data_IF_221785984612
#
_entry.id   IF_221785984612
#
_cell.length_a   1.000
_cell.length_b   1.000
_cell.length_c   1.000
_cell.angle_alpha   90.00
_cell.angle_beta   90.00
_cell.angle_gamma   90.00
#
_symmetry.space_group_name_H-M   'P 1'
#
loop_
_entity.id
_entity.type
_entity.pdbx_description
1 polymer ?
#
# COMPACT_ATOMS: atom_id res chain seq x y z
N UNK A 1 1.14 -1.78 -9.91
CA UNK A 1 2.02 -1.34 -8.55
C UNK A 1 1.19 -1.70 -7.28
N UNK A 2 1.71 -2.53 -6.71
CA UNK A 2 0.56 -3.20 -5.36
C UNK A 2 0.41 -2.18 -4.06
N UNK A 3 -0.07 -1.39 -4.09
CA UNK A 3 0.11 -0.11 -3.43
C UNK A 3 -0.45 -0.75 -2.05
N UNK A 4 1.01 -0.85 -1.05
CA UNK A 4 0.73 -1.37 0.32
C UNK A 4 1.11 -0.10 1.37
N UNK A 5 0.47 -0.10 2.30
CA UNK A 5 0.55 0.72 3.44
C UNK A 5 1.52 0.52 4.24
N UNK A 6 2.24 1.31 5.36
CA UNK A 6 3.16 0.39 6.42
C UNK A 6 2.37 1.66 7.30
N UNK A 7 1.04 1.34 7.74
CA UNK A 7 0.67 2.20 8.96
C UNK A 7 0.83 0.90 10.18
N UNK A 8 1.29 -0.52 9.91
CA UNK A 8 1.72 -0.79 10.96
C UNK A 8 3.02 -0.36 11.80
N UNK A 9 3.93 0.37 10.67
CA UNK A 9 4.87 0.98 11.36
C UNK A 9 4.03 2.43 12.54
N UNK A 10 3.18 2.55 12.52
CA UNK A 10 2.97 3.36 13.44
C UNK A 10 1.98 3.15 14.75
N UNK A 11 2.35 1.92 15.25
CA UNK A 11 1.59 1.14 16.01
C UNK A 11 2.58 0.83 17.27
N UNK A 12 2.18 1.26 18.43
CA UNK A 12 2.74 0.98 19.77
C UNK A 12 2.28 0.26 20.39
N UNK A 13 2.83 -1.27 20.85
CA UNK A 13 2.20 -2.11 22.13
C UNK A 13 1.10 -2.15 21.15
N UNK A 14 0.95 -2.53 20.20
CA UNK A 14 0.20 -3.64 19.19
C UNK A 14 -1.11 -2.40 18.67
N UNK A 15 -1.20 -1.41 19.37
CA UNK A 15 -2.59 -0.24 19.16
C UNK A 15 -1.83 0.86 18.30
N UNK A 16 -2.99 1.61 17.83
CA UNK A 16 -2.60 2.85 16.59
C UNK A 16 -2.23 4.05 17.47
N UNK A 17 -0.95 4.38 16.99
CA UNK A 17 -0.80 5.76 17.73
C UNK A 17 -0.78 6.80 17.10
N UNK A 18 -1.84 7.89 16.97
CA UNK A 18 -1.64 9.05 16.62
C UNK A 18 -2.37 10.25 17.43
N UNK A 19 -1.42 11.58 16.21
CA UNK A 19 -2.24 12.58 16.77
C UNK A 19 -3.98 13.06 16.99
N UNK A 20 -5.16 13.06 17.93
CA UNK A 20 -6.14 13.32 17.91
C UNK A 20 -6.78 14.77 17.63
N UNK A 21 -5.70 15.66 17.20
CA UNK A 21 -6.48 17.46 16.67
C UNK A 21 -5.33 17.63 15.60
N UNK A 22 -5.88 18.54 14.80
CA UNK A 22 -4.83 19.25 13.92
C UNK A 22 -5.45 20.94 14.20
N UNK A 23 -4.59 22.01 13.91
CA UNK A 23 -3.50 21.62 13.53
C UNK A 23 -2.76 21.53 14.56
N UNK A 24 -1.14 21.31 14.15
CA UNK A 24 -0.37 20.83 15.36
C UNK A 24 0.55 22.42 15.17
N UNK A 25 1.17 22.84 16.46
CA UNK A 25 1.43 23.58 16.80
C UNK A 25 2.79 23.35 16.98
N UNK A 26 3.77 24.24 15.76
CA UNK A 26 5.42 23.84 15.66
C UNK A 26 6.07 24.53 16.32
N UNK A 27 7.02 24.51 17.76
CA UNK A 27 7.95 25.64 17.77
C UNK A 27 9.24 25.16 17.15
N UNK A 28 9.97 26.21 16.33
CA UNK A 28 10.94 25.91 15.50
C UNK A 28 11.84 26.69 16.73
N UNK A 29 12.90 26.02 16.69
CA UNK A 29 14.24 26.71 17.81
C UNK A 29 14.78 27.24 16.92
N UNK A 30 15.33 28.59 17.68
CA UNK A 30 16.47 29.46 17.12
C UNK A 30 18.11 28.38 16.89
N UNK A 31 18.53 28.52 15.98
CA UNK A 31 20.09 27.74 15.55
C UNK A 31 20.75 28.01 15.90
N UNK A 32 21.79 27.62 17.35
CA UNK A 32 22.66 28.27 17.36
C UNK A 32 24.62 27.61 16.99
N UNK A 33 24.21 27.82 16.55
CA UNK A 33 25.61 26.99 15.43
C UNK A 33 26.69 27.75 14.94
N UNK A 34 27.74 28.84 15.57
CA UNK A 34 28.72 29.27 15.05
C UNK A 34 28.78 29.29 13.78
N UNK A 35 28.93 28.06 13.76
CA UNK A 35 29.90 27.44 12.22
C UNK A 35 28.53 27.83 10.62
N UNK A 36 27.56 28.31 11.30
CA UNK A 36 26.26 28.77 10.46
C UNK A 36 25.07 29.87 10.92
N UNK A 37 26.36 31.30 11.55
CA UNK A 37 26.06 32.41 11.92
C UNK A 37 24.92 32.88 10.59
N UNK A 38 24.03 33.68 10.46
CA UNK A 38 23.40 34.20 10.31
C UNK A 38 22.60 33.34 9.21
N UNK A 39 22.55 31.91 8.63
CA UNK A 39 21.79 30.68 7.86
C UNK A 39 20.65 30.27 8.87
N UNK A 40 20.26 30.87 9.79
CA UNK A 40 18.85 30.30 10.69
C UNK A 40 17.79 30.60 10.02
N UNK A 41 17.55 31.61 9.10
CA UNK A 41 16.36 31.63 8.42
C UNK A 41 16.01 31.06 7.28
N UNK A 42 17.29 30.64 6.93
CA UNK A 42 16.97 29.32 5.74
C UNK A 42 16.82 28.40 6.17
N UNK A 43 17.50 27.82 7.24
CA UNK A 43 16.87 26.22 7.80
C UNK A 43 15.30 26.17 8.57
N UNK A 44 14.89 27.40 8.77
CA UNK A 44 13.86 27.21 9.29
C UNK A 44 12.74 27.22 8.26
N UNK A 45 13.22 27.86 7.03
CA UNK A 45 12.11 28.22 5.85
C UNK A 45 11.95 26.68 5.15
N UNK A 46 13.29 25.89 5.33
CA UNK A 46 13.06 24.43 4.76
C UNK A 46 12.34 23.41 5.63
N UNK A 47 12.00 24.35 7.24
CA UNK A 47 11.14 23.35 8.11
C UNK A 47 9.43 23.51 7.32
N UNK A 48 8.96 25.35 7.56
CA UNK A 48 8.33 25.60 6.90
C UNK A 48 7.66 25.00 5.87
N UNK A 49 8.81 24.69 4.98
CA UNK A 49 8.48 24.25 3.05
C UNK A 49 8.28 22.38 3.55
N UNK A 50 8.90 22.05 4.78
CA UNK A 50 8.53 20.17 4.44
C UNK A 50 7.30 20.55 5.51
N UNK A 51 6.65 21.16 6.34
CA UNK A 51 4.98 21.14 6.72
C UNK A 51 4.19 21.64 5.64
N UNK A 52 4.57 22.26 5.17
CA UNK A 52 3.47 22.91 3.49
C UNK A 52 3.44 21.48 2.45
N UNK A 53 4.33 21.20 2.55
CA UNK A 53 4.83 19.90 1.76
C UNK A 53 3.85 19.04 2.43
N UNK A 54 3.86 18.25 3.17
CA UNK A 54 2.53 17.39 3.91
C UNK A 54 1.35 17.92 4.00
N UNK A 55 0.98 19.06 4.43
CA UNK A 55 0.22 20.02 4.28
C UNK A 55 -0.40 19.60 2.72
N UNK A 56 0.40 20.12 1.79
CA UNK A 56 -0.38 19.95 0.76
C UNK A 56 -0.65 18.69 0.19
N UNK A 57 0.33 17.51 0.10
CA UNK A 57 0.52 16.25 -0.73
C UNK A 57 -1.15 15.58 0.39
N UNK A 58 -1.31 15.64 1.55
CA UNK A 58 -2.22 15.53 2.07
C UNK A 58 -3.97 15.88 2.14
N UNK A 59 -3.54 17.39 1.02
CA UNK A 59 -4.55 17.68 1.05
C UNK A 59 -5.30 18.21 2.43
N UNK A 60 -4.88 18.85 3.37
CA UNK A 60 -4.89 19.52 4.79
C UNK A 60 -5.23 18.35 5.64
N UNK A 61 -5.44 16.66 5.75
CA UNK A 61 -5.49 16.13 6.23
C UNK A 61 -4.62 16.31 7.85
N UNK A 62 -3.65 16.32 7.49
CA UNK A 62 -2.37 17.13 8.67
C UNK A 62 -2.26 18.50 8.03
N UNK A 63 -2.22 19.04 9.41
CA UNK A 63 -1.66 20.32 8.85
C UNK A 63 -1.12 20.88 10.68
N UNK A 64 -0.66 22.42 10.51
CA UNK A 64 0.75 23.02 11.22
C UNK A 64 1.01 24.31 11.29
N UNK A 65 0.76 24.59 12.62
CA UNK A 65 0.80 26.30 13.13
C UNK A 65 1.81 26.31 13.59
N UNK A 66 2.61 27.39 12.70
CA UNK A 66 4.21 27.64 14.07
C UNK A 66 3.73 28.88 14.59
N UNK A 67 4.22 28.31 16.10
CA UNK A 67 4.29 29.53 17.38
C UNK A 67 5.43 30.02 17.99
N UNK A 68 5.25 30.73 18.69
CA UNK A 68 6.73 31.36 18.91
C UNK A 68 7.33 30.59 19.87
N UNK A 69 6.44 29.89 20.80
CA UNK A 69 7.30 29.99 22.11
C UNK A 69 6.86 28.07 22.35
N UNK A 70 8.53 27.80 22.67
CA UNK A 70 7.84 26.66 23.52
C UNK A 70 6.64 25.73 23.97
N UNK A 71 5.94 26.34 24.62
CA UNK A 71 5.01 26.12 26.26
C UNK A 71 3.61 26.51 25.03
N UNK A 72 3.41 26.76 23.96
CA UNK A 72 2.60 26.78 23.05
C UNK A 72 2.65 25.49 22.26
N UNK A 73 3.98 24.75 22.04
CA UNK A 73 4.03 23.34 20.91
C UNK A 73 3.37 22.20 21.70
N UNK A 74 3.39 21.76 20.47
CA UNK A 74 2.91 19.46 20.32
C UNK A 74 4.07 19.23 19.66
N UNK A 75 5.02 20.34 18.46
CA UNK A 75 5.74 19.70 18.20
C UNK A 75 7.00 20.61 18.38
N UNK A 76 8.32 20.16 18.66
CA UNK A 76 9.45 21.02 19.07
C UNK A 76 10.34 20.61 18.08
N UNK A 77 10.79 21.10 17.07
CA UNK A 77 12.19 21.33 16.21
C UNK A 77 13.50 21.93 16.97
N UNK A 78 14.46 21.05 16.92
CA UNK A 78 15.43 21.10 17.75
C UNK A 78 16.90 20.93 16.65
N UNK A 79 17.87 21.14 16.75
CA UNK A 79 18.91 21.40 15.81
C UNK A 79 20.31 21.04 16.58
N UNK A 80 20.73 20.06 16.23
CA UNK A 80 22.00 19.11 16.90
C UNK A 80 23.10 18.97 15.93
N UNK A 81 24.23 19.05 16.41
CA UNK A 81 25.36 18.70 15.40
C UNK A 81 25.43 16.99 15.06
N UNK A 82 25.21 16.74 13.37
CA UNK A 82 25.26 15.58 12.87
C UNK A 82 26.15 14.94 13.96
N UNK A 83 25.78 13.76 13.97
CA UNK A 83 26.30 12.12 14.78
C UNK A 83 26.63 11.32 13.38
N UNK A 84 27.40 10.84 13.59
CA UNK A 84 28.53 9.55 12.22
C UNK A 84 27.31 8.44 12.09
N UNK A 85 26.30 8.31 12.72
CA UNK A 85 24.83 7.65 12.87
C UNK A 85 23.71 7.41 12.72
N UNK A 86 23.01 8.77 12.73
CA UNK A 86 22.30 9.37 12.63
C UNK A 86 21.75 10.85 12.21
N UNK A 87 21.32 11.14 11.13
CA UNK A 87 21.36 12.77 10.90
C UNK A 87 19.96 13.61 11.38
N UNK A 88 18.90 13.13 11.67
CA UNK A 88 17.60 13.42 12.66
C UNK A 88 17.01 11.84 13.70
N UNK A 89 16.37 12.65 14.60
CA UNK A 89 15.85 12.00 15.39
C UNK A 89 14.09 12.00 15.70
N UNK A 90 13.21 11.42 15.86
CA UNK A 90 12.01 11.74 16.27
C UNK A 90 11.54 10.93 17.53
N UNK A 91 10.89 12.00 18.61
CA UNK A 91 10.77 11.44 20.07
C UNK A 91 8.85 11.60 19.99
N UNK A 92 8.44 10.57 20.49
CA UNK A 92 7.04 10.80 20.80
C UNK A 92 6.92 10.81 22.57
N UNK A 93 6.25 11.21 22.68
CA UNK A 93 4.94 11.36 24.35
C UNK A 93 3.36 11.24 23.51
N UNK A 94 3.68 10.48 23.99
CA UNK A 94 1.96 9.85 24.25
C UNK A 94 1.32 9.37 25.67
N UNK A 95 -0.50 9.13 25.74
CA UNK A 95 -0.76 8.67 26.74
C UNK A 95 -1.40 7.28 26.88
N UNK A 96 -1.57 6.51 27.79
CA UNK A 96 -2.03 5.25 27.62
C UNK A 96 -2.64 4.44 26.57
N UNK A 97 -3.56 5.79 26.12
CA UNK A 97 -4.51 5.36 25.19
C UNK A 97 -3.47 5.41 23.51
N UNK A 98 -2.21 5.69 23.72
CA UNK A 98 -1.73 5.71 22.26
C UNK A 98 -2.07 7.43 21.43
N UNK A 99 -2.79 7.82 22.71
CA UNK A 99 -3.05 9.54 21.63
C UNK A 99 -1.31 10.11 22.06
N UNK A 100 -0.96 10.74 20.61
CA UNK A 100 -0.11 11.42 20.64
C UNK A 100 -0.77 12.87 21.23
N UNK A 101 0.79 13.78 22.30
CA UNK A 101 0.19 14.57 23.18
C UNK A 101 1.93 15.67 22.93
N UNK A 102 3.29 14.89 22.73
CA UNK A 102 3.95 15.63 22.03
C UNK A 102 5.17 15.23 21.20
N UNK A 103 5.41 15.81 20.16
CA UNK A 103 6.51 14.97 19.19
C UNK A 103 8.19 16.24 20.00
N UNK A 104 9.41 15.26 19.49
CA UNK A 104 10.53 15.97 19.87
C UNK A 104 11.07 15.81 18.49
N UNK A 105 11.67 16.84 17.73
CA UNK A 105 12.27 16.57 16.45
C UNK A 105 13.64 17.09 16.80
N UNK A 106 14.94 16.13 16.34
CA UNK A 106 16.25 16.65 16.22
C UNK A 106 16.60 16.37 14.93
N UNK A 107 16.97 17.73 14.17
CA UNK A 107 17.50 17.93 13.27
C UNK A 107 18.98 17.96 12.98
N UNK A 108 19.50 16.62 12.21
CA UNK A 108 21.27 17.05 12.55
C UNK A 108 21.63 17.91 11.18
N UNK A 109 23.01 18.83 12.10
CA UNK A 109 23.34 19.81 10.59
C UNK A 109 25.06 19.59 10.80
N UNK A 110 25.55 19.52 9.43
CA UNK A 110 27.19 19.51 9.45
C UNK A 110 27.51 20.75 9.60
N UNK A 111 28.60 20.73 10.46
CA UNK A 111 29.21 21.76 10.48
C UNK A 111 30.39 22.07 9.68
N UNK A 112 30.52 21.40 8.37
CA UNK A 112 31.54 21.48 7.27
C UNK A 112 32.50 20.97 7.89
N UNK A 113 32.85 20.30 8.58
CA UNK A 113 34.21 19.61 9.14
C UNK A 113 34.19 17.88 8.95
N UNK A 114 32.85 17.96 8.79
CA UNK A 114 32.95 16.28 8.51
C UNK A 114 31.78 16.31 7.40
N UNK A 115 32.79 15.72 5.69
CA UNK A 115 32.21 15.38 4.69
C UNK A 115 31.33 16.30 3.79
N UNK A 116 31.80 16.89 2.85
CA UNK A 116 31.04 17.96 2.17
C UNK A 116 29.66 17.61 1.64
N UNK A 117 29.60 16.22 1.24
CA UNK A 117 28.31 15.43 1.02
C UNK A 117 26.91 16.06 2.11
N UNK A 118 27.17 16.28 3.54
CA UNK A 118 26.15 16.41 4.21
C UNK A 118 25.76 18.44 4.36
N UNK A 119 26.68 19.14 3.43
CA UNK A 119 26.37 20.63 3.02
C UNK A 119 25.53 20.48 2.16
N UNK A 120 25.04 19.49 1.46
CA UNK A 120 23.97 19.48 0.39
C UNK A 120 22.44 19.73 0.87
N UNK A 121 22.09 21.20 0.47
CA UNK A 121 20.53 21.17 1.07
C UNK A 121 19.64 20.36 0.38
N UNK A 122 19.97 20.01 -0.16
CA UNK A 122 18.71 18.78 -0.60
C UNK A 122 18.77 17.41 0.10
N UNK A 123 19.67 17.38 0.72
CA UNK A 123 19.83 16.42 1.87
C UNK A 123 19.92 16.65 2.80
N UNK A 124 19.83 18.17 3.68
CA UNK A 124 19.33 19.05 4.55
C UNK A 124 17.54 18.85 4.15
N UNK A 125 17.10 18.80 3.57
CA UNK A 125 15.90 19.36 3.61
C UNK A 125 14.79 18.09 3.64
N UNK A 126 15.69 17.04 2.62
CA UNK A 126 15.17 15.47 2.92
C UNK A 126 15.06 14.79 4.62
N UNK A 127 16.00 15.22 5.17
CA UNK A 127 16.08 15.24 6.57
C UNK A 127 14.96 15.77 7.10
N UNK A 128 14.97 17.16 6.78
CA UNK A 128 13.33 17.44 7.50
C UNK A 128 12.21 17.27 7.38
N UNK A 129 12.02 16.63 6.15
CA UNK A 129 10.98 16.44 5.08
C UNK A 129 10.34 14.87 6.16
N UNK A 130 11.58 14.17 6.07
CA UNK A 130 11.24 12.78 6.91
C UNK A 130 11.14 12.79 8.47
N UNK A 131 11.27 13.68 8.98
CA UNK A 131 11.35 13.45 10.26
C UNK A 131 10.26 14.38 10.57
N UNK A 132 9.55 15.12 10.06
CA UNK A 132 8.24 15.97 10.14
C UNK A 132 7.25 15.06 9.75
N UNK A 133 7.38 13.69 8.93
CA UNK A 133 6.88 12.48 8.60
C UNK A 133 6.75 11.63 9.99
N UNK A 134 7.80 11.66 10.76
CA UNK A 134 7.44 11.36 12.15
C UNK A 134 7.30 12.12 13.21
N UNK A 135 6.93 13.17 12.87
CA UNK A 135 5.90 14.18 13.94
C UNK A 135 4.62 13.68 13.71
N UNK A 136 4.09 13.44 12.32
CA UNK A 136 2.50 13.25 12.43
C UNK A 136 2.31 11.65 12.51
N UNK A 137 3.55 11.06 12.91
CA UNK A 137 3.16 10.14 13.60
C UNK A 137 3.55 8.55 12.54
N UNK A 138 4.02 8.70 11.43
CA UNK A 138 4.62 8.06 10.72
C UNK A 138 5.63 6.92 11.24
N UNK A 139 5.42 5.86 10.84
CA UNK A 139 7.05 4.99 10.86
C UNK A 139 7.66 4.81 9.54
N UNK A 140 8.65 4.38 9.70
CA UNK A 140 9.41 3.63 8.31
C UNK A 140 8.91 3.43 7.37
N UNK A 141 8.44 3.63 6.30
CA UNK A 141 8.21 2.73 4.65
C UNK A 141 8.93 1.70 4.58
N UNK A 142 9.23 0.45 4.52
CA UNK A 142 9.77 -0.45 3.50
C UNK A 142 10.08 -0.35 2.10
N UNK A 143 9.24 1.15 1.39
CA UNK A 143 9.58 1.05 -0.15
C UNK A 143 10.39 2.61 -0.52
N UNK A 144 11.55 2.07 -0.86
CA UNK A 144 12.76 3.32 -1.79
C UNK A 144 11.72 4.34 -1.83
N UNK A 145 10.93 4.87 -2.34
CA UNK A 145 10.17 5.94 -3.34
C UNK A 145 9.22 6.60 -2.28
N UNK A 146 9.80 6.27 -1.48
CA UNK A 146 8.63 6.94 -0.04
C UNK A 146 9.77 8.10 1.01
N UNK A 147 9.69 8.87 1.08
CA UNK A 147 10.55 9.58 1.92
C UNK A 147 10.41 9.29 3.01
N UNK A 148 9.83 8.38 3.98
CA UNK A 148 9.54 7.68 4.90
C UNK A 148 10.31 6.81 4.69
N UNK A 149 11.40 6.43 3.68
CA UNK A 149 12.30 5.22 3.73
C UNK A 149 13.38 5.44 4.15
N UNK A 150 14.02 3.98 5.01
CA UNK A 150 15.26 4.05 5.32
C UNK A 150 16.00 2.62 4.83
N UNK A 151 17.50 2.66 4.65
CA UNK A 151 18.01 3.77 5.12
C UNK A 151 17.70 5.06 3.83
N UNK A 152 18.28 6.67 3.87
CA UNK A 152 17.69 7.18 2.97
C UNK A 152 18.14 7.24 1.74
N UNK A 153 17.55 7.87 1.01
CA UNK A 153 17.75 7.85 -0.29
C UNK A 153 17.95 9.33 -1.15
N UNK A 154 18.99 9.20 -1.88
CA UNK A 154 19.66 10.39 -2.50
C UNK A 154 18.19 10.84 -3.32
N UNK A 155 17.78 12.30 -3.49
CA UNK A 155 17.00 12.58 -5.01
C UNK A 155 15.53 12.16 -4.78
N UNK A 156 15.09 12.14 -3.28
CA UNK A 156 13.57 11.76 -2.67
C UNK A 156 13.51 13.24 -1.94
N UNK A 157 12.87 14.32 -2.58
CA UNK A 157 12.55 15.77 -2.00
C UNK A 157 11.22 15.97 -1.63
N UNK A 158 10.38 14.84 -2.00
CA UNK A 158 8.84 15.09 -2.08
C UNK A 158 8.09 13.68 -1.35
N UNK A 159 6.87 14.51 -0.47
CA UNK A 159 6.18 12.93 -0.34
C UNK A 159 5.72 12.16 -1.39
N UNK A 160 5.61 10.85 -0.94
CA UNK A 160 4.88 10.20 -2.28
C UNK A 160 3.74 9.88 -1.82
N UNK A 161 2.78 9.27 -3.43
CA UNK A 161 1.96 8.81 -3.29
C UNK A 161 1.87 7.49 -2.01
N UNK A 162 2.95 6.84 -1.43
CA UNK A 162 2.37 5.64 -0.38
C UNK A 162 2.22 6.10 1.00
N UNK A 163 3.73 7.49 1.02
CA UNK A 163 2.88 8.39 2.34
C UNK A 163 1.85 8.82 2.58
N UNK A 164 1.38 9.82 1.67
CA UNK A 164 -0.04 10.13 1.41
C UNK A 164 -0.95 9.15 2.08
N UNK A 165 -1.08 7.92 1.51
CA UNK A 165 -1.60 7.23 1.30
C UNK A 165 -2.19 6.34 2.99
N UNK A 166 -0.89 5.97 3.38
CA UNK A 166 -0.56 5.49 4.79
C UNK A 166 -1.13 6.66 5.69
N UNK A 167 -0.71 8.33 5.11
CA UNK A 167 -1.55 8.94 6.21
C UNK A 167 -2.74 9.18 6.44
N UNK A 168 -3.59 9.36 5.28
CA UNK A 168 -4.78 9.08 5.30
C UNK A 168 -5.59 7.86 5.84
N UNK A 169 -5.03 6.79 6.09
CA UNK A 169 -5.49 5.46 6.97
C UNK A 169 -5.09 5.88 8.16
N UNK A 170 -3.93 6.01 8.33
CA UNK A 170 -3.50 6.70 9.99
C UNK A 170 -4.74 7.35 10.55
N UNK A 171 -4.95 8.31 9.99
CA UNK A 171 -5.84 9.62 10.14
C UNK A 171 -7.39 8.96 10.37
N UNK A 172 -7.55 7.95 9.50
CA UNK A 172 -9.16 7.68 9.14
C UNK A 172 -9.54 6.64 10.31
N UNK A 173 -8.15 5.87 10.51
CA UNK A 173 -8.64 4.78 12.08
C UNK A 173 -9.16 5.20 12.95
N UNK A 174 -9.47 4.50 14.11
CA UNK A 174 -9.53 4.83 14.96
C UNK A 174 -8.36 4.72 16.11
N UNK A 175 -8.26 5.84 16.60
CA UNK A 175 -7.30 6.03 17.78
C UNK A 175 -6.57 4.89 18.66
N UNK A 176 -5.90 4.60 18.81
CA UNK A 176 -5.50 3.19 19.61
C UNK A 176 -5.91 2.22 19.41
N UNK A 177 -6.75 2.04 18.61
CA UNK A 177 -7.41 0.72 18.33
C UNK A 177 -6.44 -0.45 18.06
N UNK A 178 -6.72 -1.56 17.53
CA UNK A 178 -5.38 -2.63 17.89
C UNK A 178 -6.09 -3.41 16.26
N UNK A 179 -4.96 -3.97 15.56
CA UNK A 179 -5.36 -4.95 14.40
C UNK A 179 -6.45 -5.43 14.46
N UNK A 180 -7.08 -6.14 15.77
CA UNK A 180 -8.53 -7.25 15.55
C UNK A 180 -9.92 -6.52 15.73
N UNK A 181 -9.11 -4.77 16.11
CA UNK A 181 -10.75 -3.92 15.88
C UNK A 181 -11.06 -3.27 14.54
N UNK A 182 -10.00 -3.16 13.89
CA UNK A 182 -9.55 -2.73 12.58
C UNK A 182 -10.23 -3.88 11.68
N UNK A 183 -9.80 -5.02 11.71
CA UNK A 183 -10.42 -6.20 11.40
C UNK A 183 -11.99 -6.51 11.38
N UNK A 184 -12.19 -6.05 12.37
CA UNK A 184 -13.78 -6.68 12.75
C UNK A 184 -14.28 -5.01 12.57
N UNK A 185 -14.08 -4.09 12.40
CA UNK A 185 -14.49 -2.75 12.15
C UNK A 185 -14.86 -3.06 10.54
N UNK A 186 -14.18 -3.74 9.57
CA UNK A 186 -14.19 -3.65 7.91
C UNK A 186 -14.57 -5.18 7.57
N UNK A 187 -14.97 -5.80 8.19
CA UNK A 187 -15.85 -7.16 8.20
C UNK A 187 -14.52 -8.27 7.73
N UNK A 188 -12.83 -7.92 7.62
CA UNK A 188 -11.91 -8.03 7.04
C UNK A 188 -11.20 -9.40 8.06
N UNK A 189 -10.31 -10.46 7.39
CA UNK A 189 -9.77 -11.23 8.54
C UNK A 189 -8.45 -10.93 7.90
N UNK A 190 -7.11 -10.98 9.23
CA UNK A 190 -6.09 -10.34 9.17
C UNK A 190 -4.83 -10.33 10.04
N UNK A 191 -4.14 -10.61 10.45
CA UNK A 191 -3.28 -10.31 11.12
C UNK A 191 -2.31 -9.01 11.37
N UNK A 192 -2.31 -9.04 10.36
CA UNK A 192 -1.59 -7.19 9.95
C UNK A 192 -2.78 -6.64 9.31
N UNK A 193 -2.30 -4.79 9.96
CA UNK A 193 -3.28 -4.04 9.56
C UNK A 193 -3.16 -3.66 8.06
N UNK A 194 -2.12 -3.50 7.94
CA UNK A 194 -1.89 -2.90 6.18
C UNK A 194 -2.00 -3.71 4.97
N UNK A 195 -2.40 -5.37 5.51
CA UNK A 195 -3.17 -6.57 4.44
C UNK A 195 -4.59 -6.07 4.84
N UNK A 196 -5.06 -5.65 6.31
CA UNK A 196 -6.61 -5.53 6.02
C UNK A 196 -6.79 -4.53 5.18
N UNK A 197 -5.94 -3.04 5.27
CA UNK A 197 -6.20 -2.14 4.71
C UNK A 197 -6.29 -2.50 3.31
N UNK A 198 -5.68 -3.05 2.73
CA UNK A 198 -5.40 -3.70 1.07
C UNK A 198 -6.66 -4.13 0.87
N UNK A 199 -6.97 -5.38 1.55
CA UNK A 199 -8.15 -6.45 1.03
C UNK A 199 -9.34 -5.08 1.15
N UNK A 200 -9.54 -4.37 2.32
CA UNK A 200 -10.60 -3.22 1.89
C UNK A 200 -10.05 -2.15 1.04
N UNK A 201 -9.37 -1.89 0.50
CA UNK A 201 -9.44 -1.08 -1.42
C UNK A 201 -9.85 -1.93 -2.04
N UNK A 202 -9.61 -3.04 -1.95
CA UNK A 202 -9.90 -4.21 -2.95
C UNK A 202 -10.88 -4.87 -2.91
N UNK A 203 -12.10 -4.46 -2.15
CA UNK A 203 -12.92 -5.15 -1.72
C UNK A 203 -14.21 -5.63 -2.91
N UNK A 204 -14.26 -4.27 -3.78
CA UNK A 204 -14.68 -4.41 -4.98
C UNK A 204 -13.99 -4.79 -6.16
N UNK A 205 -12.65 -5.30 -6.55
CA UNK A 205 -12.45 -5.72 -7.31
C UNK A 205 -11.97 -6.99 -7.76
N UNK A 206 -12.87 -7.60 -8.82
CA UNK A 206 -13.10 -9.30 -8.93
C UNK A 206 -11.77 -9.76 -8.37
N UNK A 207 -11.94 -10.55 -7.55
CA UNK A 207 -10.28 -11.49 -7.03
C UNK A 207 -9.74 -11.92 -8.67
N UNK A 208 -8.52 -12.58 -8.31
CA UNK A 208 -7.85 -13.01 -8.96
C UNK A 208 -8.53 -14.38 -10.10
N UNK A 209 -9.41 -15.25 -9.37
CA UNK A 209 -10.57 -16.59 -9.23
C UNK A 209 -11.59 -15.74 -10.38
N UNK A 210 -12.27 -14.86 -9.81
CA UNK A 210 -13.03 -14.07 -10.42
C UNK A 210 -13.10 -13.17 -11.90
N UNK A 211 -12.05 -12.56 -12.00
CA UNK A 211 -11.42 -12.22 -13.56
C UNK A 211 -10.79 -13.74 -14.30
N UNK A 212 -10.36 -14.73 -14.15
CA UNK A 212 -10.02 -16.11 -14.07
C UNK A 212 -11.86 -16.39 -14.91
N UNK A 213 -12.68 -16.61 -13.79
CA UNK A 213 -14.02 -17.18 -13.79
C UNK A 213 -14.61 -16.21 -15.43
N UNK A 214 -14.69 -15.02 -14.90
CA UNK A 214 -15.28 -13.71 -16.72
C UNK A 214 -14.31 -14.45 -17.53
N UNK A 215 -13.10 -14.70 -17.64
CA UNK A 215 -12.23 -14.85 -18.91
C UNK A 215 -12.95 -16.23 -19.67
N UNK A 216 -13.19 -17.07 -18.86
CA UNK A 216 -13.80 -18.11 -19.26
C UNK A 216 -15.38 -18.70 -20.11
N UNK A 217 -15.01 -18.28 -21.34
CA UNK A 217 -16.60 -18.68 -22.28
C UNK A 217 -16.63 -19.83 -22.13
N UNK A 218 -17.63 -20.06 -21.18
CA UNK A 218 -18.38 -21.32 -20.97
C UNK A 218 -19.21 -21.92 -22.61
N UNK A 219 -18.94 -22.71 -23.49
CA UNK A 219 -19.73 -22.54 -24.27
C UNK A 219 -21.14 -22.52 -24.41
N UNK A 220 -21.95 -21.87 -24.97
CA UNK A 220 -23.16 -21.84 -24.94
C UNK A 220 -23.85 -22.85 -25.02
N UNK A 221 -24.44 -23.68 -24.39
CA UNK A 221 -24.88 -24.77 -24.66
C UNK A 221 -26.17 -24.64 -25.26
N UNK A 222 -26.21 -25.00 -26.70
CA UNK A 222 -27.67 -24.75 -27.74
C UNK A 222 -28.16 -26.19 -26.81
N UNK A 223 -29.06 -26.26 -26.01
CA UNK A 223 -30.13 -27.18 -25.90
C UNK A 223 -31.07 -27.61 -27.25
N UNK A 224 -31.27 -26.51 -28.54
CA UNK A 224 -31.99 -26.72 -29.61
C UNK A 224 -31.42 -27.51 -29.90
N UNK A 225 -30.50 -27.43 -30.58
CA UNK A 225 -29.04 -27.95 -31.83
C UNK A 225 -28.33 -29.62 -30.99
N UNK A 226 -28.69 -29.25 -29.71
CA UNK A 226 -28.36 -30.79 -29.06
C UNK A 226 -30.16 -31.85 -28.93
N UNK A 227 -30.86 -31.29 -29.55
CA UNK A 227 -32.25 -31.89 -29.23
C UNK A 227 -32.48 -32.28 -30.89
N UNK A 228 -32.20 -31.81 -31.85
CA UNK A 228 -32.14 -32.03 -33.44
C UNK A 228 -31.19 -32.68 -33.74
N UNK A 229 -29.62 -32.79 -33.10
CA UNK A 229 -28.95 -33.84 -33.29
C UNK A 229 -29.32 -35.27 -32.95
N UNK A 230 -29.57 -35.39 -31.34
CA UNK A 230 -30.57 -36.11 -30.97
C UNK A 230 -31.21 -37.05 -31.93
N UNK A 231 -32.31 -36.38 -32.26
CA UNK A 231 -33.84 -36.76 -33.26
C UNK A 231 -32.83 -37.48 -34.48
N UNK A 232 -31.87 -36.43 -34.94
CA UNK A 232 -31.19 -36.72 -36.28
C UNK A 232 -30.70 -38.21 -36.29
N UNK A 233 -29.93 -38.83 -34.93
CA UNK A 233 -29.42 -39.87 -34.31
C UNK A 233 -30.23 -40.94 -34.32
N UNK A 234 -31.38 -40.27 -33.98
CA UNK A 234 -32.45 -41.40 -33.82
C UNK A 234 -32.90 -42.19 -34.91
N UNK A 235 -33.36 -41.05 -35.97
CA UNK A 235 -33.55 -41.24 -37.12
C UNK A 235 -32.54 -42.25 -38.55
N UNK A 236 -31.49 -41.75 -37.97
CA UNK A 236 -30.55 -43.00 -38.82
C UNK A 236 -30.18 -44.31 -37.91
N UNK A 237 -30.66 -44.29 -36.48
CA UNK A 237 -30.94 -45.23 -35.93
C UNK A 237 -31.82 -46.39 -36.69
N UNK A 238 -32.95 -45.53 -36.51
CA UNK A 238 -34.28 -46.55 -37.09
C UNK A 238 -34.10 -47.13 -38.62
N UNK A 239 -33.64 -46.16 -39.50
CA UNK A 239 -32.99 -46.82 -40.66
C UNK A 239 -32.20 -47.71 -40.67
N UNK A 240 -31.54 -47.59 -40.02
CA UNK A 240 -30.74 -49.07 -40.30
C UNK A 240 -31.40 -50.46 -39.34
N UNK A 241 -31.86 -50.02 -38.25
CA UNK A 241 -33.14 -51.43 -38.25
C UNK A 241 -33.80 -51.34 -39.06
N UNK A 242 -34.03 -51.03 -40.00
CA UNK A 242 -35.50 -50.98 -41.12
C UNK A 242 -34.08 -51.20 -42.44
N UNK A 243 -32.89 -51.48 -42.46
CA UNK A 243 -32.55 -52.12 -43.18
C UNK A 243 -32.68 -53.84 -43.04
N UNK A 244 -33.43 -54.32 -44.33
CA UNK A 244 -33.26 -55.87 -44.38
C UNK A 244 -32.44 -55.99 -45.32
N UNK A 245 -31.55 -56.78 -45.48
CA UNK A 245 -31.05 -57.40 -46.69
C UNK A 245 -32.34 -57.93 -47.56
N UNK A 246 -32.51 -57.73 -48.65
CA UNK A 246 -33.26 -58.73 -49.60
C UNK A 246 -32.94 -60.36 -50.31
N UNK A 247 -33.04 -61.25 -50.22
CA UNK A 247 -33.61 -62.59 -50.56
C UNK A 247 -32.25 -62.65 -51.56
N UNK A 248 -32.33 -62.14 -52.60
CA UNK A 248 -31.47 -62.07 -53.51
C UNK A 248 -30.07 -61.80 -52.95
N UNK A 249 -29.56 -60.77 -52.50
CA UNK A 249 -28.24 -60.43 -51.39
C UNK A 249 -27.63 -61.25 -51.09
N UNK A 250 -29.09 -61.74 -50.11
CA UNK A 250 -28.63 -63.27 -49.42
C UNK A 250 -27.87 -64.44 -50.10
N UNK A 251 -28.73 -64.45 -50.86
CA UNK A 251 -27.80 -65.82 -52.05
C UNK A 251 -26.76 -65.67 -52.42
N UNK A 252 -26.63 -64.27 -53.14
CA UNK A 252 -25.37 -63.92 -53.92
C UNK A 252 -24.16 -64.14 -52.12
N UNK A 253 -24.79 -63.52 -51.29
CA UNK A 253 -23.01 -64.01 -49.80
C UNK A 253 -23.44 -65.55 -49.96
N UNK A 254 -24.45 -66.64 -50.01
CA UNK A 254 -24.24 -67.78 -49.84
C UNK A 254 -23.27 -68.72 -50.98
N UNK A 255 -23.37 -67.92 -51.74
CA UNK A 255 -22.94 -68.94 -53.04
C UNK A 255 -21.58 -68.58 -53.35
N UNK A 256 -20.94 -67.55 -53.12
CA UNK A 256 -19.89 -66.85 -52.63
C UNK A 256 -19.07 -67.33 -52.10
N UNK A 257 -19.16 -68.40 -50.80
CA UNK A 257 -17.95 -68.51 -49.73
C UNK A 257 -16.74 -69.01 -50.40
N UNK A 258 -15.47 -68.23 -50.29
CA UNK A 258 -14.11 -68.77 -50.57
C UNK A 258 -13.91 -70.50 -49.96
N UNK A 259 -13.34 -71.37 -50.96
CA UNK A 259 -12.91 -72.19 -50.46
C UNK A 259 -12.59 -72.43 -49.22
N UNK A 260 -12.55 -73.41 -48.70
CA UNK A 260 -12.32 -73.99 -46.99
C UNK A 260 -11.01 -74.29 -47.32
N UNK A 261 -10.03 -73.83 -46.43
CA UNK A 261 -8.17 -74.43 -46.55
C UNK A 261 -8.37 -75.88 -46.02
N UNK A 262 -7.05 -76.21 -47.02
CA UNK A 262 -7.10 -77.96 -46.41
C UNK A 262 -6.51 -78.33 -45.33
N UNK A 263 -6.46 -78.80 -44.33
CA UNK A 263 -6.31 -78.96 -42.98
C UNK A 263 -4.46 -80.08 -43.10
#
# INVERSE_FOLDING_TARGET
MQSKTYVSQSLKNGKLMRWTYMPLKVFIAPMKFYSKQGQDYKYRDMVKRAMNEWQTATKGKVSFTVVQTLLESNVNVDWKRVERKALGHCYFSYDNANRLFGAEVSIGLSDGLVHGDYADENEVYHTILHEIGHAIGLGHSPYKTDIMYTPHQRGVHKVSAGDVLTVNWLYNLPQGATTEEIASKYQMGGSNIDDIIYKVMHRDTPGEFEKVKNSIKIPKRDLLEEQENIALLRKYHMALQNVSINEEMRKFFLNNKPPKRPQ
#
